data_IF_461371104451
#
_entry.id   IF_461371104451
#
_cell.length_a   1.000
_cell.length_b   1.000
_cell.length_c   1.000
_cell.angle_alpha   90.00
_cell.angle_beta   90.00
_cell.angle_gamma   90.00
#
_symmetry.space_group_name_H-M   'P 1'
#
loop_
_entity.id
_entity.type
_entity.pdbx_description
1 polymer ?
#
# COMPACT_ATOMS: atom_id res chain seq x y z
N UNK A 1 13.23 31.50 -3.92
CA UNK A 1 12.20 31.02 -3.03
C UNK A 1 12.35 29.75 -2.39
N UNK A 2 13.09 29.39 -1.54
CA UNK A 2 13.37 28.30 -0.68
C UNK A 2 12.01 27.70 -0.16
N UNK A 3 10.83 26.90 -0.83
CA UNK A 3 10.04 25.77 -0.09
C UNK A 3 10.65 25.21 0.95
N UNK A 4 10.26 25.62 2.28
CA UNK A 4 10.46 24.89 3.64
C UNK A 4 9.44 23.12 3.16
N UNK A 5 10.44 22.39 3.58
CA UNK A 5 9.86 20.88 3.24
C UNK A 5 8.81 20.39 4.28
N UNK A 6 7.40 20.54 3.85
CA UNK A 6 6.28 19.96 4.85
C UNK A 6 6.71 18.50 5.02
N UNK A 7 7.21 18.37 6.23
CA UNK A 7 7.42 17.03 7.18
C UNK A 7 5.93 17.03 7.18
N UNK A 8 5.83 15.92 6.09
CA UNK A 8 4.22 14.73 6.18
C UNK A 8 4.39 14.22 7.40
N UNK A 9 3.43 13.77 7.84
CA UNK A 9 3.45 12.68 9.44
C UNK A 9 4.27 11.21 8.89
N UNK A 10 4.54 11.28 7.43
CA UNK A 10 4.76 10.00 7.28
C UNK A 10 6.14 9.82 5.99
N UNK A 11 7.14 10.17 6.80
CA UNK A 11 8.42 10.63 6.25
C UNK A 11 8.81 9.44 5.69
N UNK A 12 9.63 9.68 4.07
CA UNK A 12 10.13 8.82 3.32
C UNK A 12 11.56 8.99 3.25
N UNK A 13 12.51 8.27 3.28
CA UNK A 13 13.71 8.58 3.65
C UNK A 13 14.53 7.86 2.85
N UNK A 14 15.86 8.22 2.78
CA UNK A 14 17.40 7.10 2.05
C UNK A 14 16.27 6.31 0.69
N UNK A 15 16.03 7.00 -0.38
CA UNK A 15 15.22 6.28 -1.41
C UNK A 15 16.88 5.99 -2.25
N UNK A 16 16.86 5.09 -2.70
CA UNK A 16 17.64 4.34 -3.52
C UNK A 16 17.36 3.73 -4.58
N UNK A 17 18.06 3.47 -5.66
CA UNK A 17 19.43 4.18 -5.92
C UNK A 17 19.46 5.73 -6.29
N UNK A 18 20.42 6.39 -5.36
CA UNK A 18 20.64 7.70 -5.48
C UNK A 18 22.37 7.87 -5.53
N UNK A 19 22.84 8.43 -6.43
CA UNK A 19 24.19 8.84 -6.55
C UNK A 19 24.47 10.25 -6.49
N UNK A 20 25.61 10.59 -5.83
CA UNK A 20 25.72 11.50 -5.06
C UNK A 20 25.16 12.68 -4.23
N UNK A 21 23.62 11.92 -3.64
CA UNK A 21 22.92 12.08 -2.85
C UNK A 21 21.79 12.72 -3.96
N UNK A 22 21.44 12.15 -5.36
CA UNK A 22 20.82 12.38 -5.81
C UNK A 22 20.97 13.46 -7.07
N UNK A 23 22.15 14.25 -7.08
CA UNK A 23 22.94 14.95 -7.84
C UNK A 23 23.11 14.45 -9.83
N UNK A 24 23.46 13.08 -9.40
CA UNK A 24 23.58 12.68 -10.33
C UNK A 24 22.64 11.67 -10.74
N UNK A 25 22.45 11.04 -11.87
CA UNK A 25 21.18 10.00 -12.41
C UNK A 25 21.83 8.39 -11.24
N UNK A 26 21.31 7.13 -11.13
CA UNK A 26 21.65 6.00 -11.49
C UNK A 26 21.64 5.42 -12.79
N UNK A 27 22.86 4.96 -13.33
CA UNK A 27 22.69 3.92 -14.42
C UNK A 27 21.84 2.85 -14.98
N UNK A 28 21.15 2.40 -15.40
CA UNK A 28 20.41 1.35 -15.78
C UNK A 28 20.56 1.09 -17.12
N UNK A 29 20.30 -0.21 -17.30
CA UNK A 29 20.17 -0.81 -18.62
C UNK A 29 18.80 -0.88 -19.21
N UNK A 30 18.14 -0.80 -20.38
CA UNK A 30 17.03 -0.92 -21.00
C UNK A 30 16.64 -2.42 -20.72
N UNK A 31 15.26 -2.77 -20.11
CA UNK A 31 14.97 -4.04 -19.56
C UNK A 31 15.93 -4.50 -18.54
N UNK A 32 16.69 -3.94 -18.00
CA UNK A 32 16.99 -4.24 -16.26
C UNK A 32 15.84 -3.97 -15.53
N UNK A 33 15.81 -4.82 -14.54
CA UNK A 33 15.11 -4.46 -13.27
C UNK A 33 16.11 -4.62 -12.17
N UNK A 34 16.07 -2.98 -11.66
CA UNK A 34 16.30 -2.88 -10.37
C UNK A 34 15.37 -3.32 -9.12
N UNK A 35 16.31 -3.09 -7.84
CA UNK A 35 15.20 -2.49 -6.94
C UNK A 35 15.34 -1.23 -6.07
N UNK A 36 14.14 -0.37 -5.92
CA UNK A 36 14.22 0.93 -5.76
C UNK A 36 13.77 1.02 -4.25
N UNK A 37 14.52 1.29 -2.98
CA UNK A 37 14.48 0.87 -1.96
C UNK A 37 14.05 2.68 -1.45
N UNK A 38 13.30 2.58 -0.04
CA UNK A 38 13.29 3.34 0.65
C UNK A 38 13.09 3.17 2.26
N UNK A 39 13.06 3.93 3.31
CA UNK A 39 12.92 3.97 4.72
C UNK A 39 11.59 4.54 4.61
N UNK A 40 10.53 4.23 5.06
CA UNK A 40 8.89 4.59 4.89
C UNK A 40 8.82 4.30 6.95
N UNK A 41 8.41 4.95 7.17
CA UNK A 41 7.83 4.60 8.80
C UNK A 41 6.97 5.75 9.72
N UNK A 42 6.12 5.80 10.37
CA UNK A 42 5.36 6.42 10.85
C UNK A 42 5.24 5.73 12.52
N UNK A 43 5.26 7.05 13.49
CA UNK A 43 5.12 7.35 15.03
C UNK A 43 3.34 6.12 15.03
N UNK A 44 3.98 5.36 15.90
CA UNK A 44 2.36 4.59 16.36
C UNK A 44 2.57 3.16 16.02
N UNK A 45 1.14 2.45 15.91
CA UNK A 45 1.09 1.21 15.80
C UNK A 45 0.40 1.11 14.61
N UNK A 46 0.20 1.89 13.90
CA UNK A 46 -0.74 2.23 12.30
C UNK A 46 -0.05 1.68 11.84
N UNK A 47 -0.15 0.52 10.45
CA UNK A 47 0.34 0.47 9.23
C UNK A 47 0.47 1.67 8.69
N UNK A 48 1.75 1.54 7.66
CA UNK A 48 1.90 2.25 6.48
C UNK A 48 2.37 1.35 5.25
N UNK A 49 1.81 1.91 3.81
CA UNK A 49 1.66 1.43 2.48
C UNK A 49 2.77 2.60 1.81
N UNK A 50 3.53 1.58 1.05
CA UNK A 50 4.47 2.73 0.01
C UNK A 50 4.22 2.01 -1.94
N UNK A 51 4.75 2.91 -2.51
CA UNK A 51 4.77 2.92 -4.00
C UNK A 51 5.68 3.36 -4.61
N UNK A 52 6.46 3.24 -5.63
CA UNK A 52 7.23 3.40 -6.68
C UNK A 52 6.34 3.73 -7.74
N UNK A 53 6.43 5.08 -8.06
CA UNK A 53 5.96 5.46 -9.88
C UNK A 53 7.34 5.86 -10.69
N UNK A 54 7.32 5.12 -11.70
CA UNK A 54 8.20 5.62 -12.67
C UNK A 54 7.83 6.69 -13.71
N UNK A 55 8.69 7.29 -14.23
CA UNK A 55 8.24 8.53 -15.13
C UNK A 55 9.30 8.40 -16.20
N UNK A 56 8.38 8.09 -17.18
CA UNK A 56 9.16 8.18 -18.80
C UNK A 56 10.33 9.23 -19.14
N UNK A 57 10.74 9.23 -20.14
CA UNK A 57 11.61 10.23 -20.82
C UNK A 57 10.53 11.03 -21.45
N UNK A 58 9.54 11.14 -21.98
CA UNK A 58 8.55 11.76 -22.16
C UNK A 58 7.42 12.67 -21.20
N UNK A 59 8.20 12.48 -20.14
CA UNK A 59 7.32 12.81 -18.47
C UNK A 59 5.96 11.91 -18.39
N UNK A 60 5.33 10.96 -18.94
CA UNK A 60 4.36 9.57 -18.59
C UNK A 60 4.63 9.08 -17.34
N UNK A 61 3.92 9.41 -16.02
CA UNK A 61 4.10 8.29 -15.05
C UNK A 61 2.86 7.08 -15.33
N UNK A 62 4.07 6.11 -15.02
CA UNK A 62 4.14 4.57 -15.13
C UNK A 62 3.16 4.17 -14.12
N UNK A 63 2.45 3.06 -13.85
CA UNK A 63 1.37 2.62 -12.96
C UNK A 63 1.97 2.34 -11.59
N UNK A 64 1.77 2.27 -10.67
CA UNK A 64 2.37 2.01 -9.73
C UNK A 64 2.64 0.72 -9.31
N UNK A 65 3.93 0.90 -8.81
CA UNK A 65 4.29 -0.54 -8.01
C UNK A 65 4.77 -0.74 -6.49
N UNK A 66 3.47 -1.55 -6.06
CA UNK A 66 3.68 -1.44 -4.19
C UNK A 66 4.84 -1.74 -4.00
N UNK A 67 5.31 -1.64 -2.96
CA UNK A 67 6.82 -1.60 -2.33
C UNK A 67 6.33 -2.63 -1.13
N UNK A 68 7.54 -3.54 -0.81
CA UNK A 68 7.15 -4.47 0.44
C UNK A 68 8.02 -4.25 1.36
N UNK A 69 7.83 -4.46 2.77
CA UNK A 69 8.65 -4.36 3.25
C UNK A 69 10.03 -5.69 3.52
N UNK A 70 10.85 -5.29 3.86
CA UNK A 70 12.18 -6.01 3.14
C UNK A 70 12.38 -7.16 4.46
N UNK A 71 12.09 -6.68 5.33
CA UNK A 71 12.18 -7.41 6.73
C UNK A 71 11.41 -6.43 7.58
N UNK A 72 10.70 -7.53 8.24
CA UNK A 72 9.55 -7.15 9.36
C UNK A 72 10.32 -6.29 10.15
N UNK A 73 9.33 -5.03 10.62
CA UNK A 73 9.96 -3.93 11.33
C UNK A 73 11.32 -3.50 11.03
N UNK A 74 11.48 -3.36 10.11
CA UNK A 74 12.77 -2.63 9.76
C UNK A 74 12.87 -1.23 9.20
N UNK A 75 11.51 -0.84 8.95
CA UNK A 75 11.12 -0.04 7.83
C UNK A 75 12.03 0.31 6.71
N UNK A 76 12.24 -0.51 6.18
CA UNK A 76 12.78 -0.44 4.86
C UNK A 76 11.83 -1.61 3.91
N UNK A 77 11.66 -0.28 2.63
CA UNK A 77 10.86 -0.79 1.94
C UNK A 77 11.61 -0.95 0.16
N UNK A 78 10.62 -1.89 -0.02
CA UNK A 78 10.91 -2.32 -1.61
C UNK A 78 10.57 -2.70 -2.67
N UNK A 79 10.96 -2.25 -4.29
CA UNK A 79 10.02 -2.44 -5.14
C UNK A 79 10.98 -2.78 -6.41
N UNK A 80 10.16 -3.70 -7.11
CA UNK A 80 11.53 -3.97 -8.60
C UNK A 80 10.74 -3.01 -9.87
N UNK A 81 11.54 -2.42 -10.26
CA UNK A 81 11.00 -1.50 -11.74
C UNK A 81 12.04 -1.49 -12.81
N UNK A 82 11.58 -1.62 -13.81
CA UNK A 82 12.15 -2.25 -15.11
C UNK A 82 11.81 -0.96 -15.98
N UNK A 83 12.74 0.55 -16.87
CA UNK A 83 12.82 0.77 -17.41
C UNK A 83 12.62 0.24 -19.20
N UNK A 84 11.88 0.26 -19.75
CA UNK A 84 11.52 -0.54 -21.14
C UNK A 84 11.84 0.45 -22.02
N UNK A 85 13.01 1.84 -22.61
CA UNK A 85 12.93 2.36 -23.27
C UNK A 85 14.39 3.46 -22.91
N UNK A 86 15.15 3.92 -23.68
CA UNK A 86 16.03 4.34 -23.23
C UNK A 86 15.56 6.21 -23.25
N UNK A 87 16.33 6.87 -22.34
CA UNK A 87 16.33 8.25 -22.08
C UNK A 87 16.55 8.44 -20.45
N UNK A 88 16.27 9.17 -19.93
CA UNK A 88 16.17 10.04 -18.72
C UNK A 88 14.69 9.49 -17.91
N UNK A 89 15.10 8.14 -17.02
CA UNK A 89 14.00 8.15 -16.33
C UNK A 89 13.62 8.84 -15.24
N UNK A 90 12.84 9.54 -14.25
CA UNK A 90 12.67 9.45 -12.92
C UNK A 90 12.45 8.95 -12.34
N UNK A 91 12.16 8.25 -10.81
CA UNK A 91 11.04 7.81 -9.89
C UNK A 91 10.91 8.48 -8.88
N UNK A 92 9.34 8.41 -8.09
CA UNK A 92 9.51 9.00 -6.81
C UNK A 92 8.65 7.93 -5.78
N UNK A 93 8.86 8.03 -4.83
CA UNK A 93 8.42 6.84 -3.73
C UNK A 93 7.33 7.93 -3.01
N UNK A 94 6.24 7.11 -2.85
CA UNK A 94 4.75 7.92 -2.58
C UNK A 94 4.37 6.99 -1.35
N UNK A 95 4.12 7.33 0.04
CA UNK A 95 3.60 6.77 0.95
C UNK A 95 2.21 7.53 1.77
N UNK A 96 1.59 6.67 2.14
CA UNK A 96 0.69 7.04 3.07
C UNK A 96 0.27 5.97 4.38
N UNK A 97 -1.10 6.25 5.14
CA UNK A 97 -1.68 5.46 6.34
C UNK A 97 -2.37 4.27 5.28
N UNK A 98 -2.23 3.10 6.17
CA UNK A 98 -2.84 2.03 5.62
C UNK A 98 -3.62 1.58 6.66
N UNK A 99 -5.22 2.09 6.87
CA UNK A 99 -5.93 1.65 7.24
C UNK A 99 -6.40 0.55 7.04
N UNK A 100 -6.46 -0.56 6.30
CA UNK A 100 -6.63 -1.64 6.38
C UNK A 100 -5.92 -2.90 6.69
N UNK A 101 -4.81 -2.29 5.94
CA UNK A 101 -3.64 -3.17 7.23
C UNK A 101 -3.77 -3.03 8.54
N UNK A 102 -3.58 -1.86 9.17
CA UNK A 102 -3.91 -1.53 10.50
C UNK A 102 -4.80 -2.44 10.86
N UNK A 103 -6.22 -2.36 10.52
CA UNK A 103 -7.37 -2.96 11.02
C UNK A 103 -7.44 -4.72 10.70
N UNK A 104 -6.26 -5.09 9.68
CA UNK A 104 -6.46 -6.62 9.65
C UNK A 104 -5.28 -6.96 10.76
N UNK A 105 -3.79 -5.96 10.59
CA UNK A 105 -3.66 -7.09 12.15
C UNK A 105 -4.37 -7.02 13.28
N UNK A 106 -4.86 -6.07 14.04
CA UNK A 106 -5.78 -6.08 15.11
C UNK A 106 -7.12 -7.10 14.69
N UNK A 107 -7.40 -7.34 14.01
CA UNK A 107 -8.42 -8.23 13.46
C UNK A 107 -7.51 -9.97 13.75
N UNK A 108 -6.71 -9.83 13.33
CA UNK A 108 -6.03 -11.33 13.18
C UNK A 108 -5.45 -11.59 15.06
N UNK A 109 -5.26 -10.67 15.02
CA UNK A 109 -5.07 -10.48 16.90
C UNK A 109 -6.55 -10.67 17.99
N UNK A 110 -7.29 -10.12 17.85
CA UNK A 110 -8.44 -9.83 18.87
C UNK A 110 -9.47 -10.92 18.29
N UNK A 111 -9.55 -11.45 17.10
CA UNK A 111 -11.10 -11.98 16.83
C UNK A 111 -10.75 -13.50 17.47
N UNK A 112 -9.43 -14.21 16.86
CA UNK A 112 -9.22 -15.21 17.79
C UNK A 112 -8.96 -15.23 19.33
N UNK A 113 -8.77 -14.19 19.58
CA UNK A 113 -8.86 -14.50 21.21
C UNK A 113 -9.88 -14.27 21.65
N UNK A 114 -11.22 -13.58 21.04
CA UNK A 114 -13.04 -13.47 21.48
C UNK A 114 -12.88 -12.00 22.11
N UNK A 115 -11.46 -11.23 21.73
CA UNK A 115 -11.64 -9.97 21.88
C UNK A 115 -12.16 -8.53 21.58
N UNK A 116 -13.44 -7.85 21.63
CA UNK A 116 -14.19 -6.81 21.43
C UNK A 116 -14.52 -7.61 19.80
N UNK A 117 -14.87 -8.60 19.49
CA UNK A 117 -15.06 -9.27 18.12
C UNK A 117 -15.88 -8.63 17.38
N UNK A 118 -17.34 -8.45 17.79
CA UNK A 118 -18.09 -7.55 17.12
C UNK A 118 -18.32 -6.09 16.43
N UNK A 119 -16.74 -5.24 17.60
CA UNK A 119 -16.36 -4.28 17.04
C UNK A 119 -15.42 -4.01 16.30
N UNK A 120 -14.71 -4.84 15.74
CA UNK A 120 -13.39 -5.66 14.73
C UNK A 120 -13.95 -5.57 13.71
N UNK A 121 -15.25 -6.69 13.91
CA UNK A 121 -15.97 -6.38 12.65
C UNK A 121 -16.69 -5.71 11.96
N UNK A 122 -17.29 -4.57 12.83
CA UNK A 122 -18.59 -3.58 12.47
C UNK A 122 -17.27 -2.35 11.63
N UNK A 123 -16.28 -2.33 12.17
CA UNK A 123 -14.99 -1.42 11.73
C UNK A 123 -14.25 -1.44 10.32
N UNK A 124 -14.59 -3.25 10.24
CA UNK A 124 -13.83 -3.85 8.67
C UNK A 124 -15.15 -3.79 7.79
N UNK A 125 -16.22 -3.73 8.43
CA UNK A 125 -17.11 -3.82 7.26
C UNK A 125 -17.07 -2.18 6.76
N UNK A 126 -17.20 -1.06 7.44
CA UNK A 126 -17.05 0.25 7.79
C UNK A 126 -16.00 0.63 6.54
N UNK A 127 -15.03 0.26 7.13
CA UNK A 127 -13.58 0.76 6.06
C UNK A 127 -13.71 -0.31 4.66
N UNK A 128 -13.92 -1.47 4.69
CA UNK A 128 -14.40 -1.96 3.76
C UNK A 128 -15.74 -1.38 2.28
N UNK A 129 -16.56 -0.99 3.24
CA UNK A 129 -17.37 0.00 2.04
C UNK A 129 -17.18 1.41 1.94
N UNK A 130 -15.91 1.81 2.71
CA UNK A 130 -15.20 3.08 2.17
C UNK A 130 -13.97 3.29 1.31
N UNK A 131 -13.61 1.82 1.39
CA UNK A 131 -12.55 1.16 0.07
C UNK A 131 -13.28 1.53 -1.17
N UNK A 132 -14.62 0.66 -1.17
CA UNK A 132 -15.54 0.16 -2.27
C UNK A 132 -15.94 1.62 -2.98
N UNK A 133 -16.32 2.69 -2.41
CA UNK A 133 -16.74 3.73 -2.72
C UNK A 133 -15.42 4.81 -3.55
N UNK A 134 -14.17 4.22 -2.96
CA UNK A 134 -13.02 4.48 -4.05
C UNK A 134 -12.89 3.95 -5.25
N UNK A 135 -13.41 3.41 -5.28
CA UNK A 135 -13.33 2.33 -6.75
C UNK A 135 -14.81 2.63 -7.72
N UNK A 136 -14.18 2.61 -8.96
CA UNK A 136 -15.16 2.69 -9.94
C UNK A 136 -16.14 1.36 -10.07
N UNK A 137 -17.33 1.71 -10.52
CA UNK A 137 -18.43 0.60 -10.22
C UNK A 137 -18.16 -0.65 -11.32
N UNK A 138 -18.07 -1.87 -10.77
CA UNK A 138 -17.61 -2.81 -11.76
C UNK A 138 -17.58 -4.03 -10.84
N UNK A 139 -16.80 -5.42 -11.69
CA UNK A 139 -16.68 -6.18 -10.89
C UNK A 139 -15.39 -5.66 -9.96
N UNK A 140 -14.72 -5.19 -9.33
CA UNK A 140 -13.95 -4.68 -8.20
C UNK A 140 -14.28 -3.85 -7.24
N UNK A 141 -15.35 -3.20 -7.61
CA UNK A 141 -16.55 -2.44 -6.52
C UNK A 141 -17.20 -3.43 -5.79
N UNK A 142 -17.49 -4.47 -6.91
CA UNK A 142 -18.47 -5.71 -5.93
C UNK A 142 -17.41 -6.78 -4.66
N UNK A 143 -16.41 -6.62 -5.15
CA UNK A 143 -15.35 -7.65 -4.89
C UNK A 143 -15.29 -7.34 -2.79
N UNK A 144 -14.89 -5.43 -3.13
CA UNK A 144 -14.90 -4.71 -1.64
C UNK A 144 -16.42 -4.96 -0.90
N UNK A 145 -17.42 -4.44 -1.44
CA UNK A 145 -18.53 -4.34 -1.09
C UNK A 145 -19.69 -5.85 -0.87
N UNK A 146 -18.90 -6.57 -1.39
CA UNK A 146 -19.38 -8.08 -1.03
C UNK A 146 -18.66 -8.31 0.16
N UNK A 147 -17.29 -8.01 0.02
CA UNK A 147 -16.18 -8.30 1.67
C UNK A 147 -17.03 -7.23 2.33
N UNK A 148 -17.12 -6.28 2.83
CA UNK A 148 -18.18 -5.38 3.96
C UNK A 148 -19.29 -6.14 3.95
N UNK A 149 -20.72 -6.67 3.07
CA UNK A 149 -21.86 -7.07 3.45
C UNK A 149 -21.36 -8.23 4.67
N UNK A 150 -20.31 -9.06 4.10
CA UNK A 150 -19.98 -10.35 4.53
C UNK A 150 -19.67 -10.25 6.13
N UNK A 151 -18.67 -9.03 6.19
CA UNK A 151 -17.92 -8.92 7.52
C UNK A 151 -19.23 -8.23 8.68
N UNK A 152 -20.69 -7.38 7.72
CA UNK A 152 -21.39 -6.91 8.53
C UNK A 152 -22.65 -7.77 8.95
N UNK A 153 -22.60 -9.26 8.53
CA UNK A 153 -23.76 -10.06 8.47
C UNK A 153 -23.45 -11.13 9.86
N UNK A 154 -23.91 -10.85 10.70
CA UNK A 154 -24.09 -11.39 12.03
C UNK A 154 -25.10 -12.66 12.49
N UNK A 155 -25.43 -13.07 10.94
CA UNK A 155 -25.90 -14.30 11.09
C UNK A 155 -24.77 -15.31 10.78
N UNK A 156 -23.26 -14.63 9.93
CA UNK A 156 -22.70 -15.51 9.62
C UNK A 156 -21.61 -16.15 10.89
N UNK A 157 -21.02 -17.25 10.84
CA UNK A 157 -19.80 -17.64 11.60
C UNK A 157 -18.88 -16.24 11.84
N UNK A 158 -18.11 -15.89 13.02
CA UNK A 158 -16.83 -15.02 12.91
C UNK A 158 -16.12 -15.21 11.85
N UNK A 159 -15.49 -16.53 11.99
CA UNK A 159 -15.00 -16.90 11.07
C UNK A 159 -14.74 -16.41 9.64
N UNK A 160 -16.01 -17.24 9.27
CA UNK A 160 -16.15 -17.07 7.77
C UNK A 160 -16.74 -15.06 7.73
N UNK A 161 -17.10 -14.74 8.18
CA UNK A 161 -16.87 -13.11 8.09
C UNK A 161 -15.38 -12.01 7.94
N UNK A 162 -14.46 -12.48 8.95
CA UNK A 162 -13.29 -12.33 9.16
C UNK A 162 -12.80 -13.16 7.11
N UNK A 163 -12.35 -14.16 7.02
CA UNK A 163 -12.58 -14.99 5.55
C UNK A 163 -12.66 -14.01 4.66
N UNK A 164 -13.98 -13.40 4.86
CA UNK A 164 -14.09 -12.60 2.88
C UNK A 164 -13.17 -11.28 3.02
N UNK A 165 -12.88 -10.84 3.98
CA UNK A 165 -11.84 -10.08 4.10
C UNK A 165 -10.74 -10.07 4.01
N UNK A 166 -10.01 -10.99 3.99
CA UNK A 166 -9.11 -11.77 4.06
C UNK A 166 -8.86 -12.44 2.37
N UNK A 167 -9.51 -12.16 1.19
CA UNK A 167 -9.37 -13.27 0.19
C UNK A 167 -8.64 -12.44 -1.04
N UNK A 168 -7.85 -13.64 -1.46
CA UNK A 168 -6.78 -12.82 -2.85
C UNK A 168 -7.10 -11.98 -3.59
N UNK A 169 -8.47 -12.59 -4.37
CA UNK A 169 -9.38 -11.00 -5.02
C UNK A 169 -9.40 -9.64 -3.95
N UNK A 170 -9.73 -9.76 -2.98
CA UNK A 170 -9.66 -8.37 -2.33
C UNK A 170 -8.21 -7.61 -2.52
N UNK A 171 -7.23 -8.77 -1.73
CA UNK A 171 -5.91 -7.93 -1.79
C UNK A 171 -5.35 -7.54 -3.31
N UNK A 172 -6.02 -8.02 -4.50
CA UNK A 172 -5.38 -7.61 -5.46
C UNK A 172 -6.49 -6.73 -5.91
N UNK A 173 -7.34 -6.43 -5.36
CA UNK A 173 -8.10 -4.83 -5.26
C UNK A 173 -7.66 -3.99 -4.91
N UNK A 174 -7.75 -4.07 -3.52
CA UNK A 174 -6.80 -2.90 -2.83
C UNK A 174 -5.17 -2.76 -3.31
N UNK A 175 -4.70 -3.94 -4.08
CA UNK A 175 -3.32 -3.24 -4.53
C UNK A 175 -2.90 -2.34 -5.43
N UNK A 176 -4.44 -2.07 -6.53
CA UNK A 176 -4.44 -1.42 -7.58
C UNK A 176 -5.28 -0.24 -7.08
N UNK A 177 -5.77 0.24 -6.54
CA UNK A 177 -7.03 1.65 -5.60
C UNK A 177 -5.91 2.10 -4.39
#
# INVERSE_FOLDING_TARGET
MSSTPVIGRIPVRDVRPAVDSGRRPAKAIVGETFEVTATVFREGHDAVAANVVLTDPEGRHGPWTPMRELSPGSDRWGAEVTPDVEGRWTYRVEAWSDPVGTWRRVARIKVPAGLDTGLVLEEGAELYTRAAAGVPEGPQHAVLLAAAMTLADDSLPVATRLAAALTPDVDAVLARH
#
